data_IF_306314567380
#
_entry.id   IF_306314567380
#
_cell.length_a   1.000
_cell.length_b   1.000
_cell.length_c   1.000
_cell.angle_alpha   90.00
_cell.angle_beta   90.00
_cell.angle_gamma   90.00
#
_symmetry.space_group_name_H-M   'P 1'
#
loop_
_entity.id
_entity.type
_entity.pdbx_description
1 polymer ?
#
# COMPACT_ATOMS: atom_id res chain seq x y z
N UNK A 1 -9.85 -43.83 -21.49
CA UNK A 1 -8.69 -43.33 -21.18
C UNK A 1 -7.99 -42.14 -21.44
N UNK A 2 -8.83 -41.49 -22.26
CA UNK A 2 -8.31 -40.12 -21.85
C UNK A 2 -8.54 -39.31 -20.16
N UNK A 3 -9.77 -39.88 -19.47
CA UNK A 3 -10.23 -39.48 -18.32
C UNK A 3 -9.53 -39.24 -16.95
N UNK A 4 -8.61 -41.13 -17.46
CA UNK A 4 -7.81 -42.35 -16.70
C UNK A 4 -6.61 -40.83 -16.39
N UNK A 5 -5.74 -40.57 -18.10
CA UNK A 5 -4.78 -39.74 -17.88
C UNK A 5 -5.02 -38.21 -17.50
N UNK A 6 -6.00 -38.06 -17.33
CA UNK A 6 -6.28 -36.41 -16.68
C UNK A 6 -6.45 -36.69 -15.13
N UNK A 7 -7.03 -37.77 -14.70
CA UNK A 7 -6.63 -37.87 -12.86
C UNK A 7 -5.45 -38.32 -12.86
N UNK A 8 -4.35 -39.15 -13.85
CA UNK A 8 -3.13 -39.62 -13.32
C UNK A 8 -2.10 -37.95 -13.04
N UNK A 9 -2.06 -37.17 -13.97
CA UNK A 9 -1.58 -36.00 -14.16
C UNK A 9 -2.58 -35.35 -13.17
N UNK A 10 -3.08 -35.01 -12.32
CA UNK A 10 -3.60 -34.72 -11.61
C UNK A 10 -3.30 -35.03 -9.98
N UNK A 11 -3.40 -36.38 -10.10
CA UNK A 11 -2.40 -36.81 -9.06
C UNK A 11 -0.43 -36.54 -9.21
N UNK A 12 -0.23 -37.16 -10.03
CA UNK A 12 1.53 -36.21 -10.47
C UNK A 12 1.45 -35.11 -9.95
N UNK A 13 0.90 -34.13 -10.22
CA UNK A 13 0.88 -32.45 -10.01
C UNK A 13 1.13 -32.34 -9.07
N UNK A 14 0.19 -32.64 -8.51
CA UNK A 14 -0.46 -32.61 -6.76
C UNK A 14 1.00 -33.52 -5.97
N UNK A 15 1.59 -34.42 -6.11
CA UNK A 15 2.74 -35.16 -5.73
C UNK A 15 3.73 -34.29 -6.18
N UNK A 16 3.95 -33.75 -6.84
CA UNK A 16 4.89 -32.63 -7.51
C UNK A 16 4.90 -31.44 -6.49
N UNK A 17 3.58 -31.13 -6.57
CA UNK A 17 3.83 -30.00 -5.30
C UNK A 17 4.13 -30.58 -3.86
N UNK A 18 3.79 -31.78 -3.18
CA UNK A 18 4.17 -32.00 -2.27
C UNK A 18 5.44 -32.23 -2.00
N UNK A 19 6.47 -32.88 -3.26
CA UNK A 19 7.72 -32.80 -3.22
C UNK A 19 8.48 -31.39 -3.26
N UNK A 20 8.03 -30.83 -3.83
CA UNK A 20 8.60 -29.07 -4.28
C UNK A 20 8.69 -28.61 -2.88
N UNK A 21 7.19 -28.69 -1.80
CA UNK A 21 7.00 -28.07 -0.56
C UNK A 21 8.64 -28.66 0.13
N UNK A 22 9.17 -29.80 -0.30
CA UNK A 22 10.01 -30.32 0.86
C UNK A 22 11.60 -30.25 0.87
N UNK A 23 11.89 -29.34 -0.42
CA UNK A 23 13.15 -29.50 -1.36
C UNK A 23 13.48 -28.30 -0.66
N UNK A 24 13.12 -27.05 -0.35
CA UNK A 24 13.36 -25.94 0.44
C UNK A 24 14.58 -25.98 1.82
N UNK A 25 14.21 -27.24 2.63
CA UNK A 25 15.34 -27.04 3.43
C UNK A 25 16.80 -27.00 2.36
N UNK A 26 17.32 -25.96 2.18
CA UNK A 26 18.86 -25.42 2.12
C UNK A 26 19.65 -26.63 3.27
N UNK A 27 20.24 -27.02 2.93
CA UNK A 27 21.25 -27.35 4.07
C UNK A 27 21.69 -26.31 5.39
N UNK A 28 21.49 -27.15 6.44
CA UNK A 28 22.01 -26.43 7.24
C UNK A 28 23.12 -27.54 7.72
N UNK A 29 24.14 -26.79 7.05
CA UNK A 29 25.51 -27.19 7.95
C UNK A 29 25.75 -26.45 9.30
N UNK A 30 25.69 -27.53 9.84
CA UNK A 30 25.34 -27.91 11.81
C UNK A 30 26.23 -26.05 12.09
N UNK A 31 25.24 -25.47 12.80
CA UNK A 31 25.45 -23.62 12.43
C UNK A 31 26.56 -23.39 13.75
N UNK A 32 27.60 -22.77 13.47
CA UNK A 32 28.52 -22.92 14.65
C UNK A 32 28.13 -22.58 15.76
N UNK A 33 28.15 -22.59 17.11
CA UNK A 33 27.85 -22.50 17.90
C UNK A 33 27.67 -20.94 18.47
N UNK A 34 26.79 -20.16 18.87
CA UNK A 34 26.76 -18.90 19.15
C UNK A 34 28.05 -18.16 20.37
N UNK A 35 29.32 -18.04 20.11
CA UNK A 35 29.94 -17.36 21.00
C UNK A 35 28.99 -16.86 22.31
N UNK A 36 29.82 -16.96 23.63
CA UNK A 36 29.13 -16.80 24.92
C UNK A 36 29.10 -15.22 25.38
N UNK A 37 30.28 -14.14 24.33
CA UNK A 37 30.01 -13.00 24.77
C UNK A 37 28.86 -12.50 23.34
N UNK A 38 29.30 -13.21 22.33
CA UNK A 38 27.92 -12.70 21.59
C UNK A 38 27.15 -12.30 22.08
N UNK A 39 26.41 -13.95 22.29
CA UNK A 39 24.93 -14.37 23.24
C UNK A 39 24.85 -13.01 24.31
N UNK A 40 25.73 -12.59 25.65
CA UNK A 40 25.71 -11.76 26.49
C UNK A 40 25.53 -10.15 26.01
N UNK A 41 26.55 -10.31 24.94
CA UNK A 41 25.91 -8.64 23.99
C UNK A 41 25.05 -8.36 23.34
N UNK A 42 24.34 -9.53 23.07
CA UNK A 42 23.02 -9.50 21.91
C UNK A 42 21.95 -9.00 22.83
N UNK A 43 22.47 -10.14 23.99
CA UNK A 43 20.86 -9.76 25.48
C UNK A 43 20.99 -9.01 25.53
N UNK A 44 22.00 -8.30 26.27
CA UNK A 44 22.22 -6.64 27.17
C UNK A 44 21.69 -5.66 25.94
N UNK A 45 22.51 -5.49 24.64
CA UNK A 45 21.86 -5.07 23.86
C UNK A 45 20.35 -4.67 23.86
N UNK A 46 19.60 -5.94 23.25
CA UNK A 46 18.15 -5.98 23.31
C UNK A 46 17.43 -5.38 24.31
N UNK A 47 17.84 -5.67 25.38
CA UNK A 47 16.86 -5.15 26.95
C UNK A 47 17.45 -3.75 26.79
N UNK A 48 18.62 -3.29 26.31
CA UNK A 48 18.83 -1.71 26.34
C UNK A 48 17.84 -1.30 25.58
N UNK A 49 17.69 -1.55 24.18
CA UNK A 49 16.54 -0.60 23.42
C UNK A 49 15.08 -1.03 23.56
N UNK A 50 15.04 -2.45 24.33
CA UNK A 50 13.49 -2.08 24.66
C UNK A 50 13.04 -1.71 25.91
N UNK A 51 14.01 -1.45 26.93
CA UNK A 51 13.85 -0.59 27.87
C UNK A 51 13.67 1.07 27.50
N UNK A 52 14.69 1.65 26.33
CA UNK A 52 14.98 3.45 25.83
C UNK A 52 13.25 2.90 24.38
N UNK A 53 12.80 1.95 24.56
CA UNK A 53 11.34 2.07 23.15
C UNK A 53 10.48 2.14 24.35
N UNK A 54 10.49 1.44 25.74
CA UNK A 54 9.40 1.70 26.65
C UNK A 54 9.38 2.94 27.61
N UNK A 55 10.38 3.38 27.37
CA UNK A 55 10.54 4.86 27.66
C UNK A 55 10.16 6.19 27.19
N UNK A 56 9.82 5.66 25.69
CA UNK A 56 9.18 6.87 24.89
C UNK A 56 7.94 7.12 25.24
N UNK A 57 8.13 8.52 25.48
CA UNK A 57 6.28 9.33 25.25
C UNK A 57 5.90 9.65 24.09
N UNK A 58 5.14 9.90 23.49
CA UNK A 58 3.96 10.19 21.85
C UNK A 58 5.11 11.75 21.66
N UNK A 59 5.77 12.50 22.49
CA UNK A 59 6.45 13.34 21.81
C UNK A 59 7.74 12.87 21.75
N UNK A 60 8.19 12.28 22.47
CA UNK A 60 9.58 11.85 22.43
C UNK A 60 9.81 11.09 21.13
N UNK A 61 8.35 10.23 21.00
CA UNK A 61 8.76 9.26 19.82
C UNK A 61 8.78 10.33 18.41
N UNK A 62 8.16 11.14 18.35
CA UNK A 62 7.65 11.70 17.12
C UNK A 62 9.05 12.28 16.62
N UNK A 63 9.77 13.28 17.85
CA UNK A 63 11.09 13.46 18.16
C UNK A 63 12.34 13.09 17.42
N UNK A 64 12.18 11.30 17.73
CA UNK A 64 13.13 10.32 17.44
C UNK A 64 12.61 10.02 15.94
N UNK A 65 11.61 9.94 15.25
CA UNK A 65 11.33 9.71 13.88
C UNK A 65 11.91 10.75 13.51
N UNK A 66 11.60 11.37 13.64
CA UNK A 66 11.87 12.73 12.34
C UNK A 66 13.61 13.04 12.41
N UNK A 67 14.46 12.93 13.46
CA UNK A 67 15.52 12.84 13.64
C UNK A 67 16.39 11.40 12.93
N UNK A 68 15.32 10.19 12.81
CA UNK A 68 15.77 9.04 12.07
C UNK A 68 15.53 8.87 10.44
N UNK A 69 14.45 9.60 10.36
CA UNK A 69 14.39 10.21 9.09
C UNK A 69 15.33 10.77 8.34
N UNK A 70 15.68 12.43 8.86
CA UNK A 70 16.90 13.29 8.97
C UNK A 70 18.10 12.74 8.33
N UNK A 71 18.44 11.66 9.72
CA UNK A 71 19.68 10.60 9.21
C UNK A 71 19.45 10.07 8.70
N UNK A 72 18.59 9.18 7.58
CA UNK A 72 18.36 8.31 7.08
C UNK A 72 18.52 7.10 7.59
N UNK A 73 18.63 6.60 8.83
CA UNK A 73 18.63 5.47 9.55
C UNK A 73 17.35 4.68 9.09
N UNK A 74 17.01 3.85 8.17
CA UNK A 74 15.88 3.04 7.71
C UNK A 74 15.53 2.14 9.15
N UNK A 75 16.80 1.60 9.84
CA UNK A 75 16.19 0.68 10.99
C UNK A 75 15.66 1.21 11.93
N UNK A 76 15.79 2.26 12.62
CA UNK A 76 15.57 3.20 13.60
C UNK A 76 13.97 3.64 13.17
N UNK A 77 14.24 3.73 11.76
CA UNK A 77 12.75 4.74 11.36
C UNK A 77 11.57 3.28 11.41
N UNK A 78 12.05 2.19 10.91
CA UNK A 78 10.84 1.22 10.82
C UNK A 78 10.60 0.72 12.42
N UNK A 79 11.49 0.74 13.13
CA UNK A 79 11.20 0.40 14.23
C UNK A 79 10.32 1.03 15.52
N UNK A 80 11.12 3.01 15.23
CA UNK A 80 10.08 3.79 15.97
C UNK A 80 8.45 3.97 15.34
N UNK A 81 8.34 3.58 13.88
CA UNK A 81 7.15 2.93 13.66
C UNK A 81 6.26 2.23 13.87
N UNK A 82 7.02 1.23 14.06
CA UNK A 82 6.49 -0.52 14.56
C UNK A 82 6.32 -0.35 16.16
N UNK A 83 6.89 0.31 16.74
CA UNK A 83 6.93 0.95 18.16
C UNK A 83 5.74 1.87 18.46
N UNK A 84 5.08 2.91 17.70
CA UNK A 84 4.64 3.69 18.05
C UNK A 84 3.08 3.54 17.48
N UNK A 85 2.92 2.04 16.66
CA UNK A 85 1.56 1.59 16.94
C UNK A 85 1.34 0.19 18.19
N UNK A 86 2.63 -0.22 18.82
CA UNK A 86 2.57 -0.87 19.22
C UNK A 86 2.22 -0.33 21.06
N UNK A 87 2.58 0.71 21.12
CA UNK A 87 2.93 1.61 22.44
C UNK A 87 1.38 1.91 23.08
N UNK A 88 0.53 2.20 21.91
CA UNK A 88 -1.05 2.73 22.48
C UNK A 88 -1.80 1.14 23.05
N UNK A 89 -1.14 0.07 22.36
CA UNK A 89 -2.04 -1.12 22.95
C UNK A 89 -1.06 -1.79 24.11
N UNK A 90 0.36 -2.12 24.10
CA UNK A 90 1.11 -2.48 25.24
C UNK A 90 0.56 -1.63 26.68
N UNK A 91 0.73 -0.74 27.24
CA UNK A 91 0.87 0.32 28.49
C UNK A 91 2.32 -0.03 28.80
N UNK A 92 2.23 0.31 30.30
CA UNK A 92 3.93 0.49 31.02
C UNK A 92 4.38 -0.65 30.59
N UNK A 93 5.69 -0.79 30.75
CA UNK A 93 6.89 -1.64 31.10
C UNK A 93 6.82 -2.47 32.48
N UNK A 94 6.58 -3.75 32.44
CA UNK A 94 6.44 -4.57 33.44
C UNK A 94 8.05 -5.31 34.05
N UNK A 95 8.22 -6.23 33.04
CA UNK A 95 8.99 -6.35 33.29
C UNK A 95 9.68 -7.40 31.64
N UNK A 96 10.90 -7.65 31.80
CA UNK A 96 11.84 -8.23 30.63
C UNK A 96 12.08 -9.44 30.84
N UNK A 97 11.96 -10.21 30.65
CA UNK A 97 12.69 -11.87 30.56
C UNK A 97 13.85 -12.08 29.56
N UNK A 98 14.88 -11.78 30.25
CA UNK A 98 16.21 -12.12 29.73
C UNK A 98 17.08 -13.44 29.80
N UNK A 99 16.04 -13.79 30.98
CA UNK A 99 16.72 -15.50 31.35
C UNK A 99 15.97 -16.37 30.50
N UNK A 100 15.17 -16.25 29.55
CA UNK A 100 14.44 -16.50 28.50
C UNK A 100 15.00 -16.65 27.20
N UNK A 101 15.96 -15.34 27.04
CA UNK A 101 16.22 -15.43 25.54
C UNK A 101 17.15 -16.01 24.97
N UNK A 102 16.38 -16.12 23.75
CA UNK A 102 17.28 -16.60 22.09
C UNK A 102 18.06 -16.26 21.84
N UNK A 103 19.15 -16.39 21.65
CA UNK A 103 20.28 -15.88 20.32
C UNK A 103 20.58 -17.33 19.99
N UNK A 104 20.04 -16.91 18.13
CA UNK A 104 20.08 -17.71 17.01
C UNK A 104 21.32 -16.72 16.25
N UNK A 105 21.97 -17.82 15.53
CA UNK A 105 22.99 -17.41 14.53
C UNK A 105 21.77 -17.23 13.35
N UNK A 106 21.89 -16.72 12.46
CA UNK A 106 21.07 -16.41 11.13
C UNK A 106 22.14 -17.36 9.99
N UNK A 107 23.45 -16.37 10.05
CA UNK A 107 24.68 -16.69 9.11
C UNK A 107 25.82 -16.31 10.22
N UNK A 108 26.97 -16.47 9.03
CA UNK A 108 28.20 -16.39 10.15
C UNK A 108 28.81 -15.28 10.31
N UNK A 109 27.92 -14.02 9.85
CA UNK A 109 28.40 -12.71 11.07
C UNK A 109 26.64 -12.01 10.99
N UNK A 110 25.71 -12.97 11.35
CA UNK A 110 24.29 -12.09 11.97
C UNK A 110 23.71 -12.90 12.44
N UNK A 111 23.04 -12.25 13.47
CA UNK A 111 22.77 -12.51 15.12
C UNK A 111 21.55 -12.29 15.01
N UNK A 112 20.41 -13.07 15.66
CA UNK A 112 19.23 -12.88 16.25
C UNK A 112 18.81 -12.79 17.90
N UNK A 113 18.11 -12.82 18.63
CA UNK A 113 18.06 -12.24 19.85
C UNK A 113 16.21 -11.92 19.86
N UNK A 114 15.91 -12.72 20.38
CA UNK A 114 14.30 -12.68 20.65
C UNK A 114 14.47 -13.15 21.99
N UNK A 115 13.36 -12.29 22.70
CA UNK A 115 12.97 -12.17 24.43
C UNK A 115 11.43 -11.55 24.15
N UNK A 116 11.21 -11.95 25.83
CA UNK A 116 9.96 -11.58 25.97
C UNK A 116 10.16 -10.26 27.19
N UNK A 117 8.36 -9.65 26.90
CA UNK A 117 8.68 -8.72 27.95
C UNK A 117 7.26 -8.72 28.08
N UNK A 118 7.06 -8.06 29.32
CA UNK A 118 5.63 -8.24 30.05
C UNK A 118 5.35 -6.37 30.31
N UNK A 119 4.11 -6.15 29.19
CA UNK A 119 3.40 -4.99 29.48
C UNK A 119 2.03 -5.12 30.00
N UNK A 120 1.62 -4.02 31.22
CA UNK A 120 0.53 -3.92 31.60
C UNK A 120 -0.59 -4.59 30.86
N UNK A 121 -1.17 -4.46 29.23
CA UNK A 121 -2.09 -5.00 28.87
C UNK A 121 -2.03 -6.24 27.95
N UNK A 122 -0.54 -6.41 27.45
CA UNK A 122 -0.54 -7.87 27.37
C UNK A 122 0.88 -8.32 27.19
N UNK A 123 1.30 -9.40 27.02
CA UNK A 123 2.92 -9.33 26.39
C UNK A 123 3.54 -9.27 25.56
N UNK A 124 4.74 -8.94 25.03
CA UNK A 124 5.19 -8.30 23.68
C UNK A 124 6.59 -9.35 23.54
N UNK A 125 6.56 -10.01 22.31
CA UNK A 125 7.87 -10.74 21.69
C UNK A 125 8.68 -9.56 20.98
N UNK A 126 9.59 -8.99 21.60
CA UNK A 126 10.95 -8.74 21.04
C UNK A 126 12.16 -9.32 20.49
N UNK A 127 12.11 -8.82 18.92
CA UNK A 127 13.54 -9.33 18.04
C UNK A 127 14.45 -8.39 17.90
N UNK A 128 15.77 -8.76 17.80
CA UNK A 128 16.47 -7.69 17.92
C UNK A 128 17.56 -8.62 16.70
N UNK A 129 17.80 -8.26 15.36
CA UNK A 129 18.75 -8.75 14.34
C UNK A 129 19.88 -7.36 14.14
N UNK A 130 20.97 -7.81 14.29
CA UNK A 130 22.75 -7.25 14.15
C UNK A 130 23.50 -8.15 13.31
N UNK A 131 24.20 -7.35 12.85
CA UNK A 131 25.30 -7.79 11.79
C UNK A 131 26.43 -7.44 12.01
N UNK A 132 27.84 -8.10 12.32
CA UNK A 132 29.08 -8.07 12.33
C UNK A 132 29.68 -7.30 11.31
N UNK A 133 29.94 -5.87 11.40
CA UNK A 133 30.27 -5.02 10.72
C UNK A 133 31.87 -4.94 10.86
N UNK A 134 33.01 -4.65 10.48
CA UNK A 134 33.91 -4.74 10.42
C UNK A 134 34.35 -3.48 10.66
N UNK A 135 35.32 -3.13 11.60
CA UNK A 135 35.31 -1.34 12.06
C UNK A 135 36.38 -0.92 11.09
N UNK A 136 36.30 -0.34 10.54
CA UNK A 136 37.62 0.68 9.43
C UNK A 136 38.23 1.45 10.00
N UNK A 137 37.92 2.12 11.48
CA UNK A 137 38.36 3.25 11.79
C UNK A 137 37.95 3.84 13.39
N UNK A 138 37.35 2.52 13.96
CA UNK A 138 37.16 2.84 15.19
C UNK A 138 37.91 2.39 16.23
N UNK A 139 38.70 2.51 17.22
CA UNK A 139 39.46 2.38 18.68
C UNK A 139 39.35 1.19 19.12
N UNK A 140 38.30 0.52 18.42
CA UNK A 140 37.85 -0.84 19.51
C UNK A 140 38.36 -1.93 18.24
N UNK A 141 39.00 -3.06 18.80
CA UNK A 141 39.49 -3.78 18.62
C UNK A 141 38.67 -5.22 18.50
N UNK A 142 37.58 -5.09 17.32
CA UNK A 142 37.24 -6.22 17.12
C UNK A 142 35.38 -6.23 16.13
N UNK A 143 34.98 -6.84 15.48
CA UNK A 143 33.93 -6.47 14.54
C UNK A 143 33.14 -6.06 15.93
N UNK A 144 31.96 -4.93 15.35
CA UNK A 144 30.93 -4.14 15.90
C UNK A 144 29.48 -4.78 15.70
N UNK A 145 28.86 -5.02 16.01
CA UNK A 145 27.59 -5.31 16.72
C UNK A 145 26.47 -4.78 15.81
N UNK A 146 25.93 -4.43 14.41
CA UNK A 146 25.37 -3.24 14.06
C UNK A 146 23.91 -4.05 13.69
N UNK A 147 22.67 -3.15 14.54
CA UNK A 147 21.54 -3.52 14.92
C UNK A 147 21.03 -3.11 13.28
N UNK A 148 20.23 -4.53 12.45
CA UNK A 148 20.09 -4.29 11.10
C UNK A 148 18.36 -4.30 10.81
N UNK A 149 17.50 -5.14 12.01
CA UNK A 149 16.17 -4.75 12.52
C UNK A 149 15.91 -5.01 13.52
N UNK A 150 14.44 -4.49 14.13
CA UNK A 150 14.36 -4.63 14.95
C UNK A 150 12.48 -4.98 15.35
N UNK A 151 12.52 -6.11 15.71
CA UNK A 151 10.66 -6.33 15.89
C UNK A 151 10.03 -6.33 16.77
N UNK A 152 8.66 -5.46 16.75
CA UNK A 152 8.31 -5.62 17.84
C UNK A 152 6.66 -6.32 17.77
N UNK A 153 6.53 -7.29 18.61
CA UNK A 153 5.30 -8.49 18.04
C UNK A 153 4.28 -8.20 19.57
N UNK A 154 3.42 -7.73 19.57
CA UNK A 154 2.09 -7.67 20.38
C UNK A 154 1.68 -9.22 20.53
N UNK A 155 1.49 -9.73 21.61
CA UNK A 155 0.87 -11.04 21.76
C UNK A 155 -0.76 -10.71 21.83
N UNK A 156 -1.66 -11.16 21.01
CA UNK A 156 -2.71 -11.01 20.64
C UNK A 156 -3.73 -12.67 20.41
N UNK A 157 -4.46 -12.27 21.57
CA UNK A 157 -5.30 -13.77 21.54
C UNK A 157 -5.80 -14.08 19.95
N UNK A 158 -6.39 -15.31 19.79
CA UNK A 158 -6.79 -16.23 18.56
C UNK A 158 -8.25 -14.93 18.73
N UNK A 159 -9.22 -14.83 19.56
CA UNK A 159 -10.28 -14.27 19.44
C UNK A 159 -10.00 -12.58 18.90
N UNK A 160 -8.98 -11.88 19.48
CA UNK A 160 -9.11 -10.61 19.11
C UNK A 160 -8.62 -10.96 17.35
N UNK A 161 -7.51 -11.58 17.48
CA UNK A 161 -7.29 -12.19 15.97
C UNK A 161 -8.41 -12.72 14.91
N UNK A 162 -9.37 -13.36 15.67
CA UNK A 162 -10.36 -13.52 14.55
C UNK A 162 -11.59 -12.29 14.36
N UNK A 163 -11.87 -11.60 15.66
CA UNK A 163 -12.77 -10.35 15.72
C UNK A 163 -12.04 -9.56 14.93
N UNK A 164 -10.76 -9.03 14.64
CA UNK A 164 -10.02 -7.98 13.73
C UNK A 164 -10.40 -8.51 12.10
N UNK A 165 -9.88 -10.22 12.02
CA UNK A 165 -10.09 -10.55 10.49
C UNK A 165 -11.52 -10.40 10.26
N UNK A 166 -12.71 -10.91 11.11
CA UNK A 166 -13.83 -10.82 11.15
C UNK A 166 -14.72 -9.33 10.70
N UNK A 167 -14.27 -8.17 11.32
CA UNK A 167 -14.43 -6.71 10.85
C UNK A 167 -13.68 -6.70 9.71
N UNK A 168 -12.68 -6.84 9.30
CA UNK A 168 -12.07 -7.04 7.39
C UNK A 168 -13.09 -7.45 7.24
N UNK A 169 -13.15 -8.88 7.05
CA UNK A 169 -14.49 -10.08 6.47
C UNK A 169 -15.58 -8.95 6.00
N UNK A 170 -16.51 -8.20 7.14
CA UNK A 170 -17.61 -7.97 6.97
C UNK A 170 -17.86 -6.41 6.61
N UNK A 171 -16.88 -5.61 5.92
CA UNK A 171 -16.22 -4.71 5.95
C UNK A 171 -16.35 -4.81 3.88
N UNK A 172 -15.49 -5.67 3.74
CA UNK A 172 -15.39 -6.49 2.45
C UNK A 172 -16.18 -7.00 2.08
N UNK A 173 -16.52 -8.38 2.26
CA UNK A 173 -17.22 -9.33 1.82
C UNK A 173 -18.69 -8.52 2.08
N UNK A 174 -19.32 -8.23 3.44
CA UNK A 174 -20.81 -7.95 3.24
C UNK A 174 -20.82 -6.83 2.35
N UNK A 175 -19.97 -5.53 2.70
CA UNK A 175 -20.45 -4.60 1.16
C UNK A 175 -20.60 -5.12 -0.06
N UNK A 176 -19.56 -5.97 -0.22
CA UNK A 176 -20.16 -6.87 -1.84
C UNK A 176 -21.37 -7.62 -1.80
N UNK A 177 -21.90 -8.05 -0.41
CA UNK A 177 -22.71 -8.96 -0.51
C UNK A 177 -24.39 -7.74 -0.54
N UNK A 178 -24.48 -6.72 0.00
CA UNK A 178 -25.11 -5.93 0.12
C UNK A 178 -24.91 -4.96 -1.12
N UNK A 179 -24.06 -4.56 -1.91
CA UNK A 179 -24.19 -4.25 -3.29
C UNK A 179 -24.76 -5.61 -3.90
N UNK A 180 -24.42 -6.77 -4.15
CA UNK A 180 -25.46 -7.69 -4.81
C UNK A 180 -26.90 -7.46 -4.58
N UNK A 181 -27.39 -7.84 -3.32
CA UNK A 181 -28.67 -7.25 -3.30
C UNK A 181 -29.37 -6.18 -3.84
N UNK A 182 -28.29 -4.74 -4.06
CA UNK A 182 -29.16 -4.08 -3.96
C UNK A 182 -28.97 -3.70 -5.65
N UNK A 183 -27.93 -4.52 -6.29
CA UNK A 183 -28.71 -4.63 -8.10
C UNK A 183 -29.14 -5.73 -8.17
N UNK A 184 -29.55 -6.72 -7.37
CA UNK A 184 -30.54 -7.82 -7.59
C UNK A 184 -31.80 -7.05 -7.58
N UNK A 185 -31.99 -6.17 -6.47
CA UNK A 185 -33.11 -5.31 -6.02
C UNK A 185 -33.75 -4.44 -7.37
N UNK A 186 -32.74 -3.66 -8.00
CA UNK A 186 -33.09 -2.94 -9.33
C UNK A 186 -33.53 -3.51 -10.10
N UNK A 187 -32.92 -4.85 -10.30
CA UNK A 187 -32.91 -5.22 -11.94
C UNK A 187 -34.52 -6.19 -11.87
N UNK A 188 -34.52 -6.34 -10.33
CA UNK A 188 -35.87 -6.93 -10.12
C UNK A 188 -36.77 -5.83 -10.41
N UNK A 189 -37.34 -4.66 -9.58
CA UNK A 189 -37.59 -3.64 -9.86
C UNK A 189 -37.91 -3.04 -11.17
N UNK A 190 -36.70 -3.59 -12.08
CA UNK A 190 -37.02 -3.23 -13.71
C UNK A 190 -38.56 -4.12 -14.93
N UNK A 191 -39.06 -5.33 -13.42
CA UNK A 191 -39.94 -5.88 -13.72
C UNK A 191 -41.39 -4.97 -13.45
N UNK A 192 -40.70 -4.81 -12.57
CA UNK A 192 -42.55 -3.37 -12.44
C UNK A 192 -42.63 -2.12 -12.89
N UNK A 193 -41.03 -1.48 -13.58
CA UNK A 193 -41.43 -0.41 -14.46
C UNK A 193 -42.20 -0.82 -16.05
N UNK A 194 -42.12 -2.11 -16.49
CA UNK A 194 -42.45 -3.17 -17.81
C UNK A 194 -44.01 -3.12 -17.50
N UNK A 195 -44.47 -2.99 -16.49
CA UNK A 195 -45.76 -3.31 -15.77
C UNK A 195 -46.68 -1.63 -15.58
N UNK A 196 -45.82 -0.70 -15.30
CA UNK A 196 -46.37 0.28 -15.52
C UNK A 196 -46.22 0.99 -16.92
N UNK A 197 -45.20 0.86 -17.40
CA UNK A 197 -45.52 1.47 -18.83
C UNK A 197 -46.75 0.90 -20.06
N UNK A 198 -47.02 -0.26 -19.84
CA UNK A 198 -47.85 -1.25 -19.98
C UNK A 198 -49.08 -0.69 -19.82
N UNK A 199 -49.55 0.19 -18.57
CA UNK A 199 -50.74 0.71 -18.07
C UNK A 199 -50.95 2.41 -18.16
N UNK A 200 -49.74 2.69 -18.39
CA UNK A 200 -49.54 3.98 -19.59
C UNK A 200 -49.93 3.84 -20.46
N UNK A 201 -49.17 3.15 -20.98
CA UNK A 201 -49.48 3.42 -22.70
C UNK A 201 -51.37 2.72 -22.96
N UNK A 202 -51.66 1.97 -22.28
CA UNK A 202 -52.97 1.55 -22.05
C UNK A 202 -53.96 2.97 -21.74
N UNK A 203 -53.39 4.20 -20.87
CA UNK A 203 -53.98 5.11 -20.43
C UNK A 203 -54.06 6.09 -21.77
N UNK A 204 -52.68 6.19 -22.36
CA UNK A 204 -52.52 6.83 -23.34
C UNK A 204 -52.62 7.00 -24.70
N UNK A 205 -53.44 6.00 -24.67
CA UNK A 205 -54.53 5.09 -25.94
C UNK A 205 -56.15 5.57 -25.98
N UNK A 206 -56.58 5.79 -24.53
CA UNK A 206 -57.66 6.09 -24.34
C UNK A 206 -58.05 7.62 -24.45
N UNK A 207 -56.97 8.61 -24.74
CA UNK A 207 -57.29 10.02 -24.77
C UNK A 207 -56.86 10.65 -26.07
N UNK A 208 -57.11 10.49 -27.39
CA UNK A 208 -56.64 11.27 -28.72
C UNK A 208 -57.70 11.91 -29.04
N UNK A 209 -57.87 13.19 -29.18
CA UNK A 209 -58.70 14.13 -29.67
C UNK A 209 -57.25 14.81 -30.35
N UNK A 210 -58.06 14.84 -32.21
CA UNK A 210 -57.32 15.27 -32.84
C UNK A 210 -56.38 16.22 -32.98
N UNK A 211 -55.96 16.50 -33.99
CA UNK A 211 -54.56 17.14 -34.32
C UNK A 211 -55.36 19.07 -35.01
N UNK A 212 -55.22 20.11 -34.98
CA UNK A 212 -54.98 21.37 -35.93
C UNK A 212 -53.99 22.43 -34.88
N UNK A 213 -53.38 23.27 -35.69
CA UNK A 213 -52.27 23.15 -36.06
C UNK A 213 -50.89 24.26 -35.71
N UNK A 214 -49.93 24.18 -36.38
CA UNK A 214 -48.80 24.83 -35.69
C UNK A 214 -48.88 26.43 -36.12
N UNK A 215 -48.03 26.76 -35.43
CA UNK A 215 -47.59 28.37 -36.31
C UNK A 215 -46.22 28.86 -35.12
N UNK A 216 -45.07 28.81 -36.39
CA UNK A 216 -43.68 29.46 -35.97
C UNK A 216 -43.66 30.98 -35.64
N UNK A 217 -42.65 31.61 -35.29
CA UNK A 217 -41.84 32.46 -34.45
C UNK A 217 -41.67 33.86 -35.54
N UNK A 218 -41.39 35.06 -34.91
CA UNK A 218 -40.69 35.69 -34.81
C UNK A 218 -40.81 36.77 -33.87
N UNK A 219 -39.88 37.86 -33.45
CA UNK A 219 -39.09 39.30 -33.64
C UNK A 219 -40.17 40.19 -32.73
N UNK A 220 -39.58 41.73 -32.60
CA UNK A 220 -38.02 41.85 -32.58
C UNK A 220 -38.44 43.24 -30.87
N UNK A 221 -37.11 43.59 -30.34
CA UNK A 221 -36.86 44.95 -30.00
C UNK A 221 -37.69 45.77 -29.44
N UNK A 222 -36.99 46.14 -28.46
CA UNK A 222 -36.64 47.83 -28.10
C UNK A 222 -35.74 47.76 -26.99
N UNK A 223 -34.61 48.64 -26.93
CA UNK A 223 -33.19 49.29 -25.96
C UNK A 223 -34.05 50.26 -25.13
N UNK A 224 -33.17 51.16 -23.98
CA UNK A 224 -31.46 51.18 -24.20
C UNK A 224 -31.28 51.34 -22.86
N UNK A 225 -29.55 50.70 -22.54
CA UNK A 225 -28.52 51.32 -21.87
C UNK A 225 -28.60 51.48 -19.93
N UNK A 226 -27.31 51.38 -19.58
CA UNK A 226 -26.48 50.51 -19.44
C UNK A 226 -25.95 50.67 -17.74
N UNK A 227 -24.69 49.60 -17.84
CA UNK A 227 -23.41 49.71 -17.14
C UNK A 227 -22.66 48.32 -17.18
N UNK A 228 -21.63 48.40 -18.00
CA UNK A 228 -19.73 47.55 -17.19
C UNK A 228 -20.12 45.63 -17.97
N UNK A 229 -19.50 45.69 -19.24
CA UNK A 229 -18.33 45.30 -20.04
C UNK A 229 -17.69 44.09 -18.92
N UNK A 230 -17.29 43.07 -19.25
CA UNK A 230 -17.07 42.10 -20.12
C UNK A 230 -16.53 40.79 -19.77
N UNK A 231 -17.87 39.60 -20.40
CA UNK A 231 -17.37 39.59 -22.07
C UNK A 231 -16.44 38.26 -21.93
N UNK A 232 -16.96 37.39 -22.33
CA UNK A 232 -16.18 35.84 -23.04
C UNK A 232 -16.62 36.06 -24.44
N UNK A 233 -16.22 36.01 -25.20
CA UNK A 233 -16.43 35.20 -26.65
C UNK A 233 -15.21 34.47 -27.66
N UNK A 234 -15.48 33.46 -27.80
CA UNK A 234 -15.01 32.68 -29.13
C UNK A 234 -16.05 33.31 -30.17
N UNK A 235 -15.98 32.48 -31.47
CA UNK A 235 -14.67 31.67 -32.15
C UNK A 235 -14.06 32.81 -33.59
N UNK A 236 -12.82 32.30 -33.73
CA UNK A 236 -12.47 32.63 -35.37
C UNK A 236 -11.89 31.19 -35.71
N UNK A 237 -12.15 30.91 -37.26
CA UNK A 237 -11.52 29.78 -38.01
C UNK A 237 -10.36 30.29 -38.76
N UNK A 238 -9.09 29.16 -38.07
CA UNK A 238 -8.08 29.33 -38.97
C UNK A 238 -7.84 28.01 -39.22
N UNK A 239 -6.93 27.07 -40.32
CA UNK A 239 -6.77 26.45 -40.98
C UNK A 239 -5.09 26.46 -40.58
N UNK A 240 -4.73 24.47 -40.17
CA UNK A 240 -3.73 24.62 -39.76
C UNK A 240 -2.33 24.25 -40.09
N UNK A 241 -1.44 25.12 -39.01
CA UNK A 241 -0.23 25.13 -39.53
C UNK A 241 0.60 23.34 -39.01
N UNK A 242 1.60 22.44 -39.35
CA UNK A 242 2.03 21.40 -39.05
C UNK A 242 2.50 21.64 -37.89
N UNK A 243 2.49 21.32 -36.55
CA UNK A 243 4.02 20.53 -35.73
C UNK A 243 3.34 20.70 -34.44
N UNK A 244 2.23 21.72 -33.92
CA UNK A 244 1.75 21.86 -32.67
C UNK A 244 0.91 20.72 -31.72
N UNK A 245 1.24 19.87 -31.22
CA UNK A 245 0.89 18.83 -30.51
C UNK A 245 0.93 19.91 -29.08
N UNK A 246 -1.03 20.18 -29.30
CA UNK A 246 -1.14 20.52 -28.14
C UNK A 246 -1.04 19.94 -26.56
N UNK A 247 0.20 20.43 -25.97
CA UNK A 247 0.75 19.89 -24.60
C UNK A 247 -0.46 20.05 -23.35
N UNK A 248 -1.28 21.17 -23.90
CA UNK A 248 -2.32 21.28 -22.43
C UNK A 248 -2.96 20.21 -22.47
N UNK A 249 -2.99 18.90 -23.14
CA UNK A 249 -3.50 17.77 -22.83
C UNK A 249 -2.65 16.60 -22.12
N UNK A 250 -1.39 16.70 -21.75
CA UNK A 250 -0.58 16.32 -20.92
C UNK A 250 0.39 16.79 -20.46
N UNK A 251 -0.18 17.79 -19.45
CA UNK A 251 0.83 18.79 -18.44
C UNK A 251 1.07 18.00 -17.48
N UNK A 252 0.10 16.59 -16.63
CA UNK A 252 0.75 15.75 -15.35
C UNK A 252 1.56 14.87 -16.41
N UNK A 253 1.57 14.51 -17.31
CA UNK A 253 2.81 13.82 -17.77
C UNK A 253 4.29 14.09 -17.69
N UNK A 254 3.92 15.54 -18.39
CA UNK A 254 5.24 16.60 -18.44
C UNK A 254 5.93 16.63 -16.85
N UNK A 255 4.67 16.76 -16.00
CA UNK A 255 5.51 16.92 -14.44
C UNK A 255 6.04 15.84 -14.25
N UNK A 256 5.52 14.43 -14.43
CA UNK A 256 5.79 13.06 -13.72
C UNK A 256 7.01 13.00 -14.92
N UNK A 257 7.59 12.97 -16.10
CA UNK A 257 8.29 13.10 -16.67
C UNK A 257 9.53 14.17 -16.73
N UNK A 258 9.03 15.18 -16.23
CA UNK A 258 10.37 16.54 -15.68
C UNK A 258 11.17 16.18 -14.19
N UNK A 259 9.75 15.59 -13.20
CA UNK A 259 10.81 15.32 -11.93
C UNK A 259 11.31 13.45 -12.13
N UNK A 260 11.07 12.88 -13.02
CA UNK A 260 11.86 11.76 -13.22
C UNK A 260 13.06 11.75 -13.81
N UNK A 261 13.33 12.70 -14.37
CA UNK A 261 14.47 13.06 -15.06
C UNK A 261 15.47 14.06 -14.06
N UNK A 262 15.14 14.64 -13.13
CA UNK A 262 15.50 16.16 -12.41
C UNK A 262 15.69 14.87 -11.32
N UNK A 263 15.65 14.08 -10.67
CA UNK A 263 15.58 12.88 -10.06
C UNK A 263 16.77 12.08 -10.53
N UNK A 264 16.98 11.30 -11.85
CA UNK A 264 18.23 10.76 -12.16
C UNK A 264 18.96 10.95 -12.33
N UNK A 265 18.80 11.95 -13.15
CA UNK A 265 20.08 13.21 -13.19
C UNK A 265 20.56 14.28 -12.29
N UNK A 266 19.86 14.43 -11.22
CA UNK A 266 20.35 15.20 -9.70
C UNK A 266 20.53 16.71 -10.18
N UNK A 267 19.80 17.11 -11.14
CA UNK A 267 19.64 18.47 -12.09
C UNK A 267 18.31 19.40 -11.68
N UNK A 268 18.54 20.87 -11.26
CA UNK A 268 17.05 21.28 -10.82
C UNK A 268 15.96 21.14 -12.09
N UNK A 269 14.86 20.90 -11.28
CA UNK A 269 13.45 20.84 -12.40
C UNK A 269 13.49 21.83 -13.47
N UNK A 270 13.59 23.20 -12.95
CA UNK A 270 13.51 24.64 -13.07
C UNK A 270 14.50 25.16 -14.82
N UNK A 271 14.95 24.21 -14.92
CA UNK A 271 16.11 23.89 -16.23
C UNK A 271 15.35 22.60 -17.45
N UNK A 272 14.65 22.40 -16.65
CA UNK A 272 14.12 21.21 -17.75
C UNK A 272 13.06 21.43 -18.39
N UNK A 273 12.72 21.87 -19.65
CA UNK A 273 11.84 21.96 -20.73
C UNK A 273 11.19 20.88 -21.65
N UNK A 274 10.26 19.95 -21.58
CA UNK A 274 10.02 18.80 -22.43
C UNK A 274 9.40 19.69 -23.74
N UNK A 275 9.32 19.35 -24.79
CA UNK A 275 9.54 19.90 -26.08
C UNK A 275 8.42 19.61 -26.97
N UNK A 276 8.43 17.79 -26.74
CA UNK A 276 7.24 16.87 -27.81
C UNK A 276 6.89 15.64 -27.08
N UNK A 277 6.10 14.92 -27.06
CA UNK A 277 5.79 13.67 -26.32
C UNK A 277 5.12 13.00 -27.14
N UNK A 278 6.01 12.42 -28.20
CA UNK A 278 5.82 10.84 -29.08
C UNK A 278 5.23 9.89 -28.27
N UNK A 279 4.07 9.53 -28.55
CA UNK A 279 3.41 7.87 -28.40
C UNK A 279 3.44 7.25 -29.35
N UNK A 280 4.17 6.09 -29.35
CA UNK A 280 4.40 4.86 -30.18
C UNK A 280 3.11 4.21 -29.98
N UNK A 281 2.37 3.97 -31.44
CA UNK A 281 1.29 3.12 -31.25
C UNK A 281 1.56 1.38 -31.07
N UNK A 282 0.64 1.43 -30.01
CA UNK A 282 1.09 0.09 -29.15
C UNK A 282 0.58 -1.26 -30.05
N UNK A 283 1.61 -1.81 -30.19
CA UNK A 283 1.34 -2.96 -30.96
C UNK A 283 3.17 -4.26 -31.18
N UNK A 284 4.13 -3.43 -31.19
CA UNK A 284 5.09 -4.22 -31.15
C UNK A 284 6.24 -4.73 -29.94
N UNK A 285 5.98 -4.57 -29.01
CA UNK A 285 6.77 -4.88 -27.56
C UNK A 285 6.42 -6.26 -27.29
N UNK A 286 5.38 -7.20 -27.22
CA UNK A 286 5.08 -8.56 -27.15
C UNK A 286 5.82 -9.34 -27.67
N UNK A 287 7.09 -9.33 -28.83
CA UNK A 287 7.51 -10.61 -29.34
C UNK A 287 9.45 -9.87 -29.51
N UNK A 288 10.01 -9.34 -28.54
CA UNK A 288 11.18 -9.31 -27.98
C UNK A 288 11.99 -9.82 -26.84
#
# INVERSE_FOLDING_TARGET
>A
MKQNMKKALLVLCMAVCFLTLSACSADSGNPEPVPQQTKETMISGAEEYLREFAAFDAKRLQSELEDAQWRKNTVMETALTAWQTSMTELGGLVSIDTAGAVVTRLDKHSFEVTMEAQFEKRPLTFTLTAEEQPVGNSLVSGPILVPTDLLFVPYYTTGEKLAKAGMNTMMGMGTVFLVLIFISLIIGSFKNINKLEASMAAKKQANVPAPAPVSAPAAAVSEPEPADTLASAEPVWDIPLPGEENLAADTELVAVITAAIAAAASVPAEGLVVRSIRRRPGSKWKNA
#
